data_IF_228979430007
#
_entry.id   IF_228979430007
#
_cell.length_a   1.000
_cell.length_b   1.000
_cell.length_c   1.000
_cell.angle_alpha   90.00
_cell.angle_beta   90.00
_cell.angle_gamma   90.00
#
_symmetry.space_group_name_H-M   'P 1'
#
loop_
_entity.id
_entity.type
_entity.pdbx_description
1 polymer ?
#
# COMPACT_ATOMS: atom_id res chain seq x y z
N UNK A 1 -41.95 8.21 41.72
CA UNK A 1 -41.19 7.15 41.18
C UNK A 1 -40.16 7.79 40.05
N UNK A 2 -39.10 8.14 40.19
CA UNK A 2 -37.98 8.55 39.18
C UNK A 2 -37.41 7.84 39.04
N UNK A 3 -37.74 7.28 37.84
CA UNK A 3 -36.28 5.82 37.32
C UNK A 3 -35.27 7.26 36.87
N UNK A 4 -33.76 6.59 37.09
CA UNK A 4 -32.80 7.19 36.89
C UNK A 4 -32.11 6.18 35.72
N UNK A 5 -32.22 7.00 34.56
CA UNK A 5 -31.71 6.70 33.71
C UNK A 5 -29.42 6.24 33.76
N UNK A 6 -29.48 5.16 34.10
CA UNK A 6 -27.65 5.96 34.18
C UNK A 6 -27.56 5.37 32.27
N UNK A 7 -26.58 6.64 31.88
CA UNK A 7 -25.71 6.18 30.86
C UNK A 7 -24.95 5.33 31.21
N UNK A 8 -24.51 4.32 30.34
CA UNK A 8 -23.28 3.54 30.56
C UNK A 8 -22.50 4.39 29.29
N UNK A 9 -21.44 4.80 29.67
CA UNK A 9 -20.85 5.31 28.77
C UNK A 9 -19.64 4.19 28.48
N UNK A 10 -20.02 3.61 27.16
CA UNK A 10 -18.98 2.36 26.68
C UNK A 10 -17.84 3.18 26.17
N UNK A 11 -16.42 2.79 27.13
CA UNK A 11 -15.12 3.08 26.55
C UNK A 11 -15.17 1.93 26.18
N UNK A 12 -14.86 2.37 24.72
CA UNK A 12 -14.43 0.44 23.99
C UNK A 12 -12.95 1.10 24.03
N UNK A 13 -11.82 0.15 24.72
CA UNK A 13 -10.36 0.34 24.93
C UNK A 13 -9.98 0.39 23.31
N UNK A 14 -9.51 1.40 23.02
CA UNK A 14 -8.62 1.57 22.01
C UNK A 14 -7.45 1.08 22.05
N UNK A 15 -7.02 -0.03 21.65
CA UNK A 15 -6.47 -0.89 21.52
C UNK A 15 -4.57 -0.02 20.65
N UNK A 16 -3.86 -0.32 21.11
CA UNK A 16 -2.57 0.19 20.51
C UNK A 16 -2.34 -0.84 19.62
N UNK A 17 -1.99 -0.59 18.45
CA UNK A 17 -1.91 -1.42 17.45
C UNK A 17 -0.83 -1.14 16.11
N UNK A 18 -0.05 -1.89 15.82
CA UNK A 18 0.88 -1.69 14.28
C UNK A 18 0.17 -1.49 13.34
N UNK A 19 1.86 -0.80 12.49
CA UNK A 19 0.70 -0.91 11.35
C UNK A 19 0.87 -1.33 10.04
N UNK A 20 1.53 -3.13 10.31
CA UNK A 20 1.71 -4.09 10.03
C UNK A 20 0.13 -5.17 10.36
N UNK A 21 0.37 -5.46 11.83
CA UNK A 21 -1.45 -5.57 12.20
C UNK A 21 -2.67 -4.43 11.43
N UNK A 22 -2.83 -3.46 11.33
CA UNK A 22 -3.45 -2.31 10.66
C UNK A 22 -3.44 -2.93 9.09
N UNK A 23 -2.19 -3.08 8.48
CA UNK A 23 -2.46 -3.59 6.82
C UNK A 23 -3.20 -4.73 7.17
N UNK A 24 -2.58 -5.57 7.86
CA UNK A 24 -3.17 -7.25 7.97
C UNK A 24 -2.49 -8.07 6.82
N UNK A 25 -3.21 -9.15 6.38
CA UNK A 25 -2.61 -9.84 5.02
C UNK A 25 -3.20 -10.52 4.09
N UNK A 26 -4.09 -9.51 4.22
CA UNK A 26 -4.99 -9.78 3.08
C UNK A 26 -5.31 -7.88 2.56
N UNK A 27 -6.05 -8.47 1.17
CA UNK A 27 -6.27 -7.12 0.70
C UNK A 27 -7.19 -6.20 1.51
N UNK A 28 -7.78 -5.98 2.13
CA UNK A 28 -8.83 -5.42 3.24
C UNK A 28 -8.02 -5.33 4.78
N UNK A 29 -8.30 -4.34 5.42
CA UNK A 29 -7.68 -4.15 6.83
C UNK A 29 -8.88 -5.20 7.72
N UNK A 30 -8.06 -6.06 9.09
CA UNK A 30 -9.05 -6.32 9.55
C UNK A 30 -9.26 -5.29 11.16
N UNK A 31 -8.88 -4.16 10.71
CA UNK A 31 -8.80 -2.84 11.45
C UNK A 31 -10.08 -2.25 10.53
N UNK A 32 -10.77 -2.18 9.38
CA UNK A 32 -11.82 -1.01 8.40
C UNK A 32 -12.51 -0.55 9.47
N UNK A 33 -12.95 0.64 9.71
CA UNK A 33 -13.88 1.18 10.06
C UNK A 33 -13.57 1.26 11.25
N UNK A 34 -12.28 0.74 12.35
CA UNK A 34 -12.06 1.16 13.44
C UNK A 34 -10.98 2.63 14.13
N UNK A 35 -11.47 2.87 15.15
CA UNK A 35 -10.86 3.17 15.87
C UNK A 35 -9.18 3.12 16.07
N UNK A 36 -7.57 3.36 15.94
CA UNK A 36 -6.90 3.23 16.50
C UNK A 36 -5.91 4.33 17.17
N UNK A 37 -5.20 3.44 17.85
CA UNK A 37 -4.19 4.33 19.11
C UNK A 37 -3.00 4.45 19.23
N UNK A 38 -1.79 5.29 19.41
CA UNK A 38 -0.55 5.01 19.81
C UNK A 38 -0.06 4.37 18.64
N UNK A 39 -0.51 4.54 16.93
CA UNK A 39 0.03 3.85 16.22
C UNK A 39 1.53 4.88 15.78
N UNK A 40 2.76 4.03 15.42
CA UNK A 40 3.89 4.37 15.83
C UNK A 40 4.44 4.49 13.89
N UNK A 41 5.52 5.42 13.70
CA UNK A 41 6.11 5.23 12.23
C UNK A 41 7.18 6.28 12.44
N UNK A 42 8.05 5.90 10.97
CA UNK A 42 8.57 6.98 10.87
C UNK A 42 8.29 7.55 9.36
N UNK A 43 7.92 8.94 9.07
CA UNK A 43 7.25 9.79 8.17
C UNK A 43 8.48 9.50 6.97
N UNK A 44 8.26 8.88 5.92
CA UNK A 44 9.10 8.43 4.86
C UNK A 44 8.83 9.07 3.66
N UNK A 45 7.91 9.92 3.56
CA UNK A 45 7.14 10.55 2.54
C UNK A 45 6.24 11.55 2.61
N UNK A 46 5.93 12.68 2.03
CA UNK A 46 4.60 13.54 1.91
C UNK A 46 4.22 13.82 0.58
N UNK A 47 2.83 13.81 0.58
CA UNK A 47 1.78 14.76 -0.81
C UNK A 47 0.88 15.81 -0.37
N UNK A 48 0.43 15.86 -1.30
CA UNK A 48 -0.55 17.35 -1.08
C UNK A 48 -1.49 17.07 -0.11
N UNK A 49 -1.60 15.78 -0.09
CA UNK A 49 -3.15 15.36 0.83
C UNK A 49 -3.12 14.35 2.09
N UNK A 50 -1.52 14.20 2.28
CA UNK A 50 -1.41 12.91 3.49
C UNK A 50 0.15 12.81 3.42
N UNK A 51 0.94 12.21 4.17
CA UNK A 51 1.91 11.51 4.14
C UNK A 51 1.86 9.60 4.56
N UNK A 52 3.40 8.94 4.17
CA UNK A 52 3.54 8.27 4.60
C UNK A 52 4.00 7.53 5.92
N UNK A 53 3.82 6.85 6.43
CA UNK A 53 4.50 6.09 8.05
C UNK A 53 4.51 4.98 7.63
N UNK A 54 6.24 4.43 7.72
CA UNK A 54 6.41 3.08 7.69
C UNK A 54 6.91 2.41 9.64
N UNK A 55 6.75 1.63 9.81
CA UNK A 55 6.57 0.86 11.51
C UNK A 55 8.47 0.80 11.47
N UNK A 56 8.60 1.14 13.14
CA UNK A 56 10.18 1.60 13.31
C UNK A 56 10.40 0.11 14.23
N UNK A 57 9.51 -0.49 14.59
CA UNK A 57 9.47 -2.24 14.54
C UNK A 57 9.11 -3.08 13.40
N UNK A 58 9.17 -3.35 12.31
CA UNK A 58 9.02 -4.27 11.07
C UNK A 58 9.06 -5.64 12.06
N UNK A 59 7.80 -6.51 11.23
CA UNK A 59 7.60 -7.94 11.87
C UNK A 59 8.04 -8.64 10.80
N UNK A 60 8.28 -9.93 10.64
CA UNK A 60 8.68 -11.27 10.11
C UNK A 60 7.66 -11.50 8.99
N UNK A 61 6.17 -10.54 8.73
CA UNK A 61 5.29 -11.80 7.53
C UNK A 61 5.84 -10.89 6.76
N UNK A 62 5.92 -11.47 5.63
CA UNK A 62 6.06 -10.54 4.11
C UNK A 62 5.25 -10.35 3.73
N UNK A 63 3.58 -10.69 4.29
CA UNK A 63 2.66 -10.77 3.18
C UNK A 63 1.52 -9.24 3.99
N UNK A 64 1.87 -8.39 4.89
CA UNK A 64 1.86 -7.14 5.38
C UNK A 64 2.58 -6.24 4.85
N UNK A 65 2.22 -5.06 4.80
CA UNK A 65 2.88 -3.82 4.68
C UNK A 65 3.71 -3.20 5.60
N UNK A 66 4.56 -2.46 6.10
CA UNK A 66 4.86 -2.18 7.45
C UNK A 66 4.76 -0.51 7.78
N UNK A 67 4.15 -0.16 6.03
CA UNK A 67 3.63 1.51 5.87
C UNK A 67 2.33 1.66 5.55
N UNK A 68 1.51 2.86 5.61
CA UNK A 68 0.49 3.07 5.72
C UNK A 68 0.03 4.29 5.39
N UNK A 69 -0.61 5.02 4.66
CA UNK A 69 -0.90 6.69 4.02
C UNK A 69 -1.81 7.23 5.35
N UNK A 70 -1.38 7.84 5.75
CA UNK A 70 -2.12 9.00 6.71
C UNK A 70 -2.93 10.21 5.83
N UNK A 71 -4.11 10.15 5.47
CA UNK A 71 -4.95 11.11 4.61
C UNK A 71 -5.32 12.33 5.51
N UNK A 72 -4.56 13.34 5.59
CA UNK A 72 -4.83 14.80 6.09
C UNK A 72 -3.68 15.44 5.71
N UNK A 73 -4.14 16.61 4.82
CA UNK A 73 -3.50 18.11 4.41
C UNK A 73 -3.26 18.62 5.82
N UNK A 74 -3.70 19.25 7.06
CA UNK A 74 -3.72 19.59 7.53
C UNK A 74 -2.35 19.51 8.33
N UNK A 75 -2.25 17.96 8.78
CA UNK A 75 -0.89 17.60 9.71
C UNK A 75 0.39 17.84 8.79
N UNK A 76 0.02 17.55 7.32
CA UNK A 76 1.47 17.80 6.63
C UNK A 76 2.52 18.72 6.80
N UNK A 77 2.04 20.18 7.54
CA UNK A 77 2.68 21.30 7.75
C UNK A 77 3.55 21.16 9.59
N UNK A 78 2.85 20.14 10.29
CA UNK A 78 3.28 19.60 11.36
C UNK A 78 4.37 18.60 11.29
N UNK A 79 4.92 17.82 10.64
CA UNK A 79 5.81 17.02 10.49
C UNK A 79 6.98 17.19 9.22
N UNK A 80 8.07 16.65 9.42
CA UNK A 80 9.32 16.08 8.47
C UNK A 80 9.23 15.26 8.00
N UNK A 81 9.81 14.91 6.69
CA UNK A 81 10.10 13.66 6.11
C UNK A 81 11.56 13.25 7.47
N UNK A 82 11.72 11.93 7.94
CA UNK A 82 12.68 11.37 8.90
C UNK A 82 12.17 12.29 10.36
N UNK A 83 10.93 12.42 10.70
CA UNK A 83 10.25 12.33 11.63
C UNK A 83 10.13 11.30 12.22
N UNK A 84 9.86 10.42 13.45
CA UNK A 84 9.30 9.40 14.09
C UNK A 84 8.20 9.83 15.20
N UNK A 85 7.03 9.74 14.50
CA UNK A 85 5.60 10.08 15.27
C UNK A 85 4.50 9.07 15.93
N UNK A 86 4.29 9.31 16.98
CA UNK A 86 2.46 8.49 17.13
C UNK A 86 1.53 9.64 16.54
N UNK A 87 0.58 8.85 16.11
CA UNK A 87 -0.95 9.64 16.13
C UNK A 87 -1.80 8.55 16.65
N UNK A 88 -3.09 8.75 16.42
CA UNK A 88 -4.34 7.78 16.47
C UNK A 88 -5.27 8.25 15.34
N UNK A 89 -6.30 7.83 14.62
CA UNK A 89 -7.01 7.62 13.69
C UNK A 89 -8.31 6.55 13.52
N UNK A 90 -9.04 6.83 12.51
CA UNK A 90 -9.55 6.04 11.84
C UNK A 90 -9.00 5.28 10.93
N UNK A 91 -9.36 3.85 11.11
CA UNK A 91 -8.88 2.82 9.69
C UNK A 91 -9.77 3.18 8.75
N UNK A 92 -9.07 3.22 7.66
CA UNK A 92 -10.77 3.54 6.11
C UNK A 92 -10.21 2.81 5.12
N UNK A 93 -10.68 2.02 4.41
CA UNK A 93 -10.16 1.55 3.22
C UNK A 93 -10.89 2.12 2.08
N UNK A 94 -9.82 3.07 1.38
CA UNK A 94 -10.27 4.08 -0.19
C UNK A 94 -9.65 3.37 -1.32
N UNK A 95 -10.82 3.50 -2.39
CA UNK A 95 -10.79 3.50 -3.90
C UNK A 95 -11.01 4.48 -4.55
N UNK A 96 -10.26 4.93 -5.47
CA UNK A 96 -10.57 6.07 -6.06
C UNK A 96 -11.51 5.59 -7.12
N UNK A 97 -12.57 4.57 -7.81
CA UNK A 97 -13.20 4.11 -8.46
C UNK A 97 -13.02 2.42 -8.35
N UNK A 98 -14.57 2.28 -8.75
CA UNK A 98 -14.82 0.83 -7.89
C UNK A 98 -14.50 -0.31 -8.73
N UNK A 99 -13.39 0.01 -10.13
CA UNK A 99 -12.56 -0.77 -10.31
C UNK A 99 -10.94 -1.13 -10.06
N UNK A 100 -10.75 -0.14 -8.89
CA UNK A 100 -9.26 -0.60 -8.21
C UNK A 100 -9.30 -1.11 -7.12
N UNK A 101 -8.59 -1.48 -6.69
CA UNK A 101 -8.48 -2.97 -5.61
C UNK A 101 -8.06 -1.21 -4.56
N UNK A 102 -8.08 -1.21 -3.15
CA UNK A 102 -8.74 -0.47 -1.91
C UNK A 102 -7.12 -0.06 -1.56
N UNK A 103 -6.98 0.94 -0.88
CA UNK A 103 -5.43 1.32 -0.16
C UNK A 103 -5.85 1.74 1.18
N UNK A 104 -5.56 0.08 2.16
CA UNK A 104 -5.34 0.92 3.84
C UNK A 104 -4.76 2.38 4.09
N UNK A 105 -5.97 3.10 4.86
CA UNK A 105 -5.15 4.43 5.10
C UNK A 105 -5.53 4.84 6.52
N UNK A 106 -5.14 5.54 7.25
CA UNK A 106 -5.83 6.51 8.31
C UNK A 106 -5.92 7.64 8.39
N UNK A 107 -7.80 8.13 8.40
CA UNK A 107 -8.19 9.12 8.66
C UNK A 107 -8.25 9.99 9.70
N UNK A 108 -8.58 11.04 10.00
CA UNK A 108 -8.80 11.38 10.86
C UNK A 108 -7.83 11.63 11.87
N UNK A 109 -6.10 12.14 11.96
CA UNK A 109 -5.43 12.05 12.15
C UNK A 109 -5.37 12.96 13.79
N UNK A 110 -4.81 12.58 15.12
CA UNK A 110 -5.41 13.28 16.10
C UNK A 110 -3.98 12.70 16.90
N UNK A 111 -3.54 13.77 18.01
CA UNK A 111 -2.96 12.97 18.53
C UNK A 111 -1.04 13.04 18.05
N UNK A 112 -0.93 13.52 17.34
CA UNK A 112 0.45 13.90 16.81
C UNK A 112 1.34 13.96 17.43
N UNK A 113 2.41 13.44 17.82
CA UNK A 113 3.38 13.71 18.64
C UNK A 113 4.97 13.49 17.67
N UNK A 114 5.44 13.93 17.94
CA UNK A 114 7.07 13.85 17.35
C UNK A 114 8.01 13.24 18.44
N UNK A 115 8.38 12.01 18.13
CA UNK A 115 9.49 11.63 19.06
C UNK A 115 10.76 11.70 18.79
N UNK A 116 11.23 11.72 17.58
CA UNK A 116 12.70 12.48 17.07
C UNK A 116 12.34 12.32 15.87
N UNK A 117 13.10 13.56 15.16
CA UNK A 117 14.05 14.13 13.97
C UNK A 117 15.25 13.26 13.80
N UNK A 118 15.09 14.10 11.99
CA UNK A 118 16.32 13.60 11.31
C UNK A 118 16.87 12.18 10.97
N UNK A 119 15.63 10.93 11.25
CA UNK A 119 16.30 9.62 11.10
C UNK A 119 16.14 9.65 9.86
N UNK A 120 17.18 8.25 9.46
CA UNK A 120 17.29 8.01 8.22
C UNK A 120 16.15 7.60 7.55
N UNK A 121 15.77 7.88 6.09
CA UNK A 121 15.24 7.29 5.76
C UNK A 121 15.91 5.82 4.76
N UNK A 122 14.92 4.50 5.01
CA UNK A 122 15.65 3.59 4.08
C UNK A 122 14.42 2.91 3.23
N UNK A 123 14.37 3.06 1.77
CA UNK A 123 13.72 2.70 0.84
C UNK A 123 13.99 1.38 0.81
N UNK A 124 12.67 0.40 0.42
CA UNK A 124 13.04 -1.01 0.01
C UNK A 124 13.36 -0.97 -1.24
N UNK A 125 14.23 -1.58 -1.75
CA UNK A 125 14.60 -2.39 -2.72
C UNK A 125 13.97 -3.35 -3.52
N UNK A 126 13.81 -2.97 -4.57
CA UNK A 126 12.88 -3.62 -5.89
C UNK A 126 13.56 -4.05 -7.11
N UNK A 127 13.71 -4.84 -7.52
CA UNK A 127 14.71 -5.34 -8.77
C UNK A 127 16.02 -6.57 -8.07
N UNK A 128 17.06 -6.07 -9.15
CA UNK A 128 17.75 -7.21 -8.85
C UNK A 128 18.58 -7.58 -8.06
N UNK A 129 18.94 -6.23 -6.91
CA UNK A 129 19.72 -6.35 -5.54
C UNK A 129 18.64 -6.29 -4.58
N UNK A 130 17.30 -6.94 -4.77
CA UNK A 130 15.90 -6.76 -3.49
C UNK A 130 15.22 -7.86 -3.55
N UNK A 131 14.00 -7.02 -3.46
CA UNK A 131 12.41 -8.12 -4.01
C UNK A 131 12.34 -8.32 -5.31
N UNK A 132 11.95 -9.39 -5.80
CA UNK A 132 11.51 -9.45 -7.36
C UNK A 132 10.18 -9.73 -7.58
N UNK A 133 9.62 -9.17 -7.87
CA UNK A 133 8.04 -9.46 -8.47
C UNK A 133 8.04 -10.96 -9.13
N UNK A 134 6.70 -11.49 -8.96
CA UNK A 134 6.73 -12.65 -9.24
C UNK A 134 5.90 -12.06 -10.57
N UNK A 135 5.87 -13.00 -11.40
CA UNK A 135 5.87 -12.61 -12.97
C UNK A 135 4.81 -13.69 -14.14
N UNK A 136 4.71 -14.86 -13.17
CA UNK A 136 4.20 -15.59 -14.04
C UNK A 136 2.59 -15.58 -13.95
N UNK A 137 2.02 -15.55 -12.13
CA UNK A 137 0.94 -15.22 -11.82
C UNK A 137 0.35 -14.27 -11.39
N UNK A 138 -0.95 -13.91 -11.59
CA UNK A 138 -1.01 -11.97 -11.73
C UNK A 138 -1.85 -12.15 -10.28
N UNK A 139 -2.81 -12.91 -9.52
CA UNK A 139 -3.60 -12.87 -8.68
C UNK A 139 -3.89 -14.63 -8.54
N UNK A 140 -3.94 -14.87 -6.84
CA UNK A 140 -4.33 -16.02 -6.13
C UNK A 140 -6.14 -16.74 -6.61
N UNK A 141 -7.09 -15.59 -8.15
CA UNK A 141 -8.05 -15.64 -7.92
C UNK A 141 -7.97 -15.75 -9.92
N UNK A 142 -6.88 -16.40 -10.31
CA UNK A 142 -6.49 -16.56 -11.76
C UNK A 142 -6.27 -17.33 -11.73
N UNK A 143 -7.45 -18.09 -12.91
CA UNK A 143 -7.92 -19.49 -13.14
C UNK A 143 -6.83 -20.09 -14.68
N UNK A 144 -6.29 -19.41 -15.18
CA UNK A 144 -6.00 -19.29 -16.40
C UNK A 144 -6.83 -18.63 -17.50
N UNK A 145 -8.11 -18.24 -17.42
CA UNK A 145 -8.86 -17.52 -18.37
C UNK A 145 -8.10 -16.07 -18.36
N UNK A 146 -7.60 -15.69 -19.64
CA UNK A 146 -7.30 -14.44 -20.03
C UNK A 146 -8.33 -13.30 -19.91
N UNK A 147 -9.71 -13.38 -20.03
CA UNK A 147 -11.06 -12.41 -20.12
C UNK A 147 -11.19 -12.86 -18.36
N UNK A 148 -11.36 -14.02 -17.58
CA UNK A 148 -11.30 -14.51 -16.33
C UNK A 148 -11.09 -12.84 -14.85
N UNK A 149 -9.91 -12.69 -15.10
CA UNK A 149 -9.30 -12.09 -13.98
C UNK A 149 -8.33 -11.25 -14.03
N UNK A 150 -8.16 -9.97 -13.40
CA UNK A 150 -9.43 -9.50 -12.76
C UNK A 150 -10.18 -8.68 -14.02
N UNK A 151 -11.11 -9.15 -14.02
CA UNK A 151 -12.08 -8.21 -14.49
C UNK A 151 -12.98 -7.10 -14.04
N UNK A 152 -12.87 -7.20 -12.42
CA UNK A 152 -13.83 -6.52 -11.62
C UNK A 152 -12.28 -6.77 -10.14
N UNK A 153 -11.86 -5.68 -9.90
CA UNK A 153 -11.08 -5.66 -8.58
C UNK A 153 -11.98 -6.12 -7.18
N UNK A 154 -13.40 -5.59 -7.39
CA UNK A 154 -14.18 -5.64 -6.41
C UNK A 154 -14.19 -6.92 -5.67
N UNK A 155 -13.86 -8.22 -6.89
CA UNK A 155 -14.27 -9.34 -6.88
C UNK A 155 -13.20 -9.61 -6.21
N UNK A 156 -11.72 -9.40 -5.80
CA UNK A 156 -10.76 -9.41 -5.14
C UNK A 156 -10.84 -8.87 -3.50
N UNK A 157 -11.61 -7.92 -3.69
CA UNK A 157 -11.77 -7.41 -2.31
C UNK A 157 -12.69 -8.53 -1.80
N UNK A 158 -13.85 -8.45 -2.38
CA UNK A 158 -15.20 -9.52 -2.00
C UNK A 158 -14.64 -11.15 -1.17
N UNK A 159 -13.59 -11.41 -2.26
CA UNK A 159 -12.82 -12.99 -1.60
C UNK A 159 -11.79 -12.68 -0.58
N UNK A 160 -11.07 -11.54 -1.03
CA UNK A 160 -10.15 -10.92 0.49
C UNK A 160 -9.23 -12.23 0.76
N UNK A 161 -8.53 -12.98 -0.45
CA UNK A 161 -7.73 -14.14 0.09
C UNK A 161 -6.67 -13.61 0.64
N UNK A 162 -5.92 -14.67 1.46
CA UNK A 162 -4.82 -14.38 2.06
C UNK A 162 -3.21 -14.53 0.99
N UNK A 163 -2.93 -13.19 1.09
CA UNK A 163 -1.78 -12.65 0.14
C UNK A 163 -0.71 -14.12 0.34
N UNK A 164 0.04 -13.81 -0.71
CA UNK A 164 0.92 -14.97 -1.58
C UNK A 164 2.03 -14.06 -2.03
N UNK A 165 2.97 -13.22 -1.74
CA UNK A 165 3.69 -12.00 -2.40
C UNK A 165 4.51 -13.13 -3.08
N UNK A 166 5.00 -14.30 -2.94
CA UNK A 166 6.31 -14.48 -3.64
C UNK A 166 5.64 -15.44 -4.67
N UNK A 167 4.13 -15.66 -5.21
CA UNK A 167 3.60 -16.36 -5.76
C UNK A 167 2.76 -15.31 -7.03
N UNK A 168 1.99 -14.26 -6.22
CA UNK A 168 1.61 -13.69 -7.19
C UNK A 168 1.86 -12.21 -7.06
N UNK A 169 1.79 -11.61 -8.51
CA UNK A 169 2.10 -10.37 -8.41
C UNK A 169 1.33 -8.73 -7.84
N UNK A 170 0.05 -9.40 -7.67
CA UNK A 170 -0.94 -8.15 -7.08
C UNK A 170 -0.85 -8.08 -5.58
N UNK A 171 -0.35 -9.69 -5.42
CA UNK A 171 -0.06 -9.85 -3.84
C UNK A 171 0.88 -9.18 -3.24
N UNK A 172 2.16 -9.46 -4.18
CA UNK A 172 3.97 -9.13 -3.95
C UNK A 172 3.34 -7.21 -3.69
N UNK A 173 3.16 -6.48 -4.84
CA UNK A 173 2.41 -4.99 -4.70
C UNK A 173 1.65 -4.71 -3.87
N UNK A 174 0.68 -5.42 -3.39
CA UNK A 174 -0.31 -5.32 -1.98
C UNK A 174 0.61 -5.05 -0.75
N UNK A 175 1.12 -6.33 -0.56
CA UNK A 175 2.37 -6.20 0.71
C UNK A 175 3.40 -5.26 0.75
N UNK A 176 3.35 -4.53 -0.09
CA UNK A 176 4.22 -2.97 0.09
C UNK A 176 3.61 -2.29 -0.29
N UNK A 177 1.84 -1.75 -0.08
CA UNK A 177 1.66 -0.78 -0.12
C UNK A 177 1.83 0.67 1.22
N UNK A 178 2.21 1.51 0.39
CA UNK A 178 2.66 2.41 0.95
C UNK A 178 4.24 3.10 1.25
N UNK A 179 4.74 1.89 1.12
CA UNK A 179 6.47 1.72 1.01
C UNK A 179 6.75 2.48 0.45
N UNK A 180 8.17 3.24 0.63
CA UNK A 180 8.72 4.20 -0.16
C UNK A 180 9.79 2.90 -0.65
N UNK A 181 10.31 2.91 -2.18
CA UNK A 181 10.88 1.85 -2.87
C UNK A 181 11.68 2.63 -4.09
N UNK A 182 12.87 1.99 -3.95
CA UNK A 182 13.63 2.06 -5.01
C UNK A 182 13.65 1.11 -5.78
N UNK A 183 13.71 1.44 -7.36
CA UNK A 183 13.26 0.39 -7.99
C UNK A 183 14.76 0.29 -9.00
N UNK A 184 15.20 -0.77 -9.53
CA UNK A 184 16.62 -0.51 -10.09
C UNK A 184 16.04 -0.75 -11.76
N UNK A 185 17.27 -0.27 -12.83
CA UNK A 185 16.77 -0.74 -13.96
C UNK A 185 15.18 -0.40 -14.54
N UNK A 186 15.01 0.74 -14.34
CA UNK A 186 13.66 1.09 -14.55
C UNK A 186 13.77 0.94 -16.35
N UNK A 187 12.76 0.67 -17.23
CA UNK A 187 12.92 0.96 -18.22
C UNK A 187 11.11 1.82 -18.25
N UNK A 188 11.21 3.16 -18.88
CA UNK A 188 9.62 3.50 -19.44
C UNK A 188 9.15 2.49 -20.85
N UNK A 189 8.13 2.59 -20.46
CA UNK A 189 7.16 2.27 -21.98
C UNK A 189 6.67 2.87 -22.49
N UNK A 190 6.15 3.68 -21.86
CA UNK A 190 4.75 4.94 -22.00
C UNK A 190 5.56 5.96 -22.05
N UNK A 191 5.45 7.45 -23.09
CA UNK A 191 5.59 8.62 -22.79
C UNK A 191 4.64 9.49 -21.70
N UNK A 192 5.01 10.31 -20.88
CA UNK A 192 3.95 10.41 -19.19
C UNK A 192 2.91 10.86 -19.89
N UNK A 193 1.67 10.87 -19.51
CA UNK A 193 0.55 11.34 -19.79
C UNK A 193 0.35 13.23 -19.04
N UNK A 194 -0.81 13.39 -19.08
CA UNK A 194 -0.86 15.08 -18.49
C UNK A 194 -0.67 14.94 -17.59
N UNK A 195 -0.79 14.13 -16.67
CA UNK A 195 -0.47 14.01 -15.02
C UNK A 195 0.59 13.77 -14.49
N UNK A 196 1.64 13.70 -15.82
CA UNK A 196 2.88 13.35 -15.60
C UNK A 196 2.94 11.63 -15.17
N UNK A 197 2.01 10.84 -15.22
CA UNK A 197 2.28 9.35 -14.94
C UNK A 197 3.28 8.81 -15.86
N UNK A 198 3.66 8.15 -15.88
CA UNK A 198 4.61 7.11 -17.05
C UNK A 198 5.07 5.71 -16.55
N UNK A 199 4.38 4.49 -17.32
CA UNK A 199 4.52 3.10 -16.93
C UNK A 199 5.76 3.16 -16.81
N UNK A 200 6.44 2.32 -16.39
CA UNK A 200 7.75 1.48 -16.26
C UNK A 200 7.26 0.22 -16.16
N UNK A 201 8.52 -1.11 -16.33
CA UNK A 201 9.12 -1.99 -16.30
C UNK A 201 10.35 -2.21 -16.04
N UNK A 202 10.68 -2.87 -14.47
CA UNK A 202 11.34 -3.27 -13.90
C UNK A 202 12.64 -3.58 -14.63
N UNK A 203 14.13 -4.60 -14.18
CA UNK A 203 14.86 -5.13 -14.64
C UNK A 203 14.38 -6.75 -14.13
N UNK A 204 13.53 -7.32 -13.76
CA UNK A 204 12.66 -8.63 -13.80
C UNK A 204 12.05 -9.44 -14.95
N UNK A 205 12.18 -10.98 -15.19
CA UNK A 205 11.26 -11.18 -16.25
C UNK A 205 10.02 -10.80 -16.67
N UNK A 206 9.94 -10.25 -17.74
CA UNK A 206 8.83 -9.98 -18.47
C UNK A 206 8.22 -11.34 -19.25
N UNK A 207 6.80 -11.36 -19.55
CA UNK A 207 6.01 -12.07 -20.73
C UNK A 207 6.57 -12.53 -22.02
N UNK A 208 7.47 -10.73 -22.72
CA UNK A 208 8.04 -10.54 -24.04
C UNK A 208 8.56 -8.98 -23.57
N UNK A 209 9.44 -9.14 -24.68
CA UNK A 209 10.11 -7.69 -25.29
C UNK A 209 10.36 -8.08 -26.80
N UNK A 210 10.38 -6.89 -27.34
CA UNK A 210 10.14 -6.39 -28.80
C UNK A 210 12.18 -5.77 -28.70
N UNK A 211 12.78 -6.19 -29.94
CA UNK A 211 14.25 -5.14 -30.04
C UNK A 211 14.02 -3.48 -29.54
N UNK A 212 13.19 -3.25 -29.73
CA UNK A 212 13.09 -1.57 -28.69
C UNK A 212 12.91 -1.61 -27.77
N UNK A 213 12.87 -2.63 -26.82
CA UNK A 213 12.74 -3.13 -25.87
C UNK A 213 10.80 -2.73 -24.96
N UNK A 214 10.32 -2.44 -25.63
CA UNK A 214 8.87 -2.21 -25.43
C UNK A 214 8.42 -4.28 -24.64
N UNK A 215 7.46 -4.13 -24.28
CA UNK A 215 6.85 -5.11 -24.13
C UNK A 215 5.84 -5.55 -24.77
N UNK A 216 5.62 -7.10 -24.95
CA UNK A 216 5.02 -7.87 -26.17
C UNK A 216 4.02 -9.05 -25.43
N UNK A 217 2.72 -8.93 -26.19
CA UNK A 217 1.89 -9.97 -25.74
C UNK A 217 2.66 -11.59 -26.14
N UNK A 218 2.65 -12.63 -25.37
CA UNK A 218 2.67 -13.50 -25.62
C UNK A 218 1.51 -14.86 -26.36
N UNK A 219 1.46 -14.98 -27.48
CA UNK A 219 0.31 -16.46 -27.15
C UNK A 219 -0.59 -17.43 -26.80
N UNK A 220 -0.01 -17.11 -25.56
CA UNK A 220 -0.52 -17.69 -24.33
C UNK A 220 -0.72 -16.93 -22.67
N UNK A 221 -1.56 -15.94 -23.57
CA UNK A 221 -2.50 -15.03 -23.19
C UNK A 221 -2.29 -13.90 -22.39
N UNK A 222 -1.26 -13.76 -21.37
CA UNK A 222 -0.80 -13.30 -20.14
C UNK A 222 -0.22 -11.67 -20.76
N UNK A 223 -1.26 -11.37 -20.54
CA UNK A 223 -0.99 -9.28 -20.46
C UNK A 223 -1.33 -9.07 -18.84
N UNK A 224 0.12 -8.37 -18.42
CA UNK A 224 0.22 -7.66 -17.62
C UNK A 224 0.08 -6.32 -17.52
N UNK A 225 -0.93 -5.66 -17.50
CA UNK A 225 -1.20 -4.10 -17.19
C UNK A 225 -1.26 -3.66 -15.87
N UNK A 226 -0.10 -3.51 -14.80
CA UNK A 226 0.29 -3.31 -13.61
C UNK A 226 -0.62 -2.26 -13.33
N UNK A 227 -2.02 -1.60 -12.95
CA UNK A 227 -2.27 -0.68 -12.27
C UNK A 227 -1.30 -0.67 -10.78
N UNK A 228 -0.28 -0.10 -10.89
CA UNK A 228 0.41 0.21 -10.12
C UNK A 228 -0.91 1.95 -9.00
N UNK A 229 -1.54 1.49 -8.26
CA UNK A 229 -2.30 2.57 -7.09
C UNK A 229 -0.88 3.43 -7.06
N UNK A 230 -1.10 4.33 -6.86
CA UNK A 230 -0.01 5.37 -6.56
C UNK A 230 0.90 4.69 -5.60
N UNK A 231 2.07 5.07 -6.61
CA UNK A 231 3.56 4.94 -6.03
C UNK A 231 4.40 6.10 -6.11
N UNK A 232 3.99 6.74 -5.33
CA UNK A 232 4.59 8.31 -5.33
C UNK A 232 6.20 7.71 -5.62
N UNK A 233 6.55 7.84 -7.16
CA UNK A 233 7.89 8.17 -7.25
C UNK A 233 8.12 9.02 -7.20
N UNK A 234 9.29 9.38 -5.66
CA UNK A 234 9.95 10.22 -5.69
C UNK A 234 11.37 10.30 -6.77
N UNK A 235 11.24 10.58 -8.04
CA UNK A 235 12.89 10.79 -8.59
C UNK A 235 13.41 11.80 -7.97
N UNK A 236 14.42 11.62 -7.48
CA UNK A 236 15.96 12.17 -7.23
C UNK A 236 17.09 12.43 -7.87
#
# INVERSE_FOLDING_TARGET
MHAFYSLALRLSPVLAVTIDEINGNRFLSPYQDQDVSNIKGLVTAKSTSGFYLRSTSPDTDNRSSESIYIYDSEAISQISVGDVITLSGTVSEYRYSSSNVYMTEITSPSKIEVSSSDNEVVPVVIGEDGLMPPTEQFSSLDDGDVYGLPKNASQISNENPLLQPSKYGMDFWESLSGELATLTGLRAITKPNQYGDTWVVGAWPSTGSNERGGLTMRSNGWSFSFFLGYVTLQLI
#
